data_IF_843645008285
#
_entry.id   IF_843645008285
#
_cell.length_a   1.000
_cell.length_b   1.000
_cell.length_c   1.000
_cell.angle_alpha   90.00
_cell.angle_beta   90.00
_cell.angle_gamma   90.00
#
_symmetry.space_group_name_H-M   'P 1'
#
loop_
_entity.id
_entity.type
_entity.pdbx_description
1 polymer ?
#
# COMPACT_ATOMS: atom_id res chain seq x y z
N UNK A 1 -48.84 10.09 4.71
CA UNK A 1 -47.95 8.55 4.45
C UNK A 1 -46.92 9.16 3.31
N UNK A 2 -45.46 9.13 4.04
CA UNK A 2 -44.61 9.17 3.17
C UNK A 2 -43.44 8.87 4.47
N UNK A 3 -43.05 7.49 4.16
CA UNK A 3 -42.26 7.14 5.08
C UNK A 3 -41.46 6.26 4.31
N UNK A 4 -39.62 6.65 4.18
CA UNK A 4 -38.75 5.87 3.95
C UNK A 4 -38.48 4.71 2.13
N UNK A 5 -37.98 5.37 1.77
CA UNK A 5 -37.38 5.18 0.88
C UNK A 5 -35.55 5.34 1.13
N UNK A 6 -35.44 6.71 1.56
CA UNK A 6 -33.58 7.18 2.11
C UNK A 6 -33.32 6.00 3.66
N UNK A 7 -34.29 5.36 3.85
CA UNK A 7 -33.43 4.30 5.06
C UNK A 7 -33.14 3.18 4.90
N UNK A 8 -33.46 3.01 3.49
CA UNK A 8 -33.00 1.31 3.14
C UNK A 8 -31.32 1.36 2.60
N UNK A 9 -31.35 2.57 2.42
CA UNK A 9 -29.17 2.67 2.50
C UNK A 9 -28.91 3.07 3.44
N UNK A 10 -29.59 2.99 4.56
CA UNK A 10 -28.74 3.16 6.41
C UNK A 10 -28.63 1.56 6.60
N UNK A 11 -28.72 0.54 6.45
CA UNK A 11 -28.60 -0.92 7.35
C UNK A 11 -27.17 -1.95 6.94
N UNK A 12 -26.97 -1.28 5.24
CA UNK A 12 -25.51 -2.42 5.38
C UNK A 12 -24.48 -1.93 5.49
N UNK A 13 -23.98 -1.09 6.02
CA UNK A 13 -22.69 -0.19 5.86
C UNK A 13 -21.93 -0.61 7.21
N UNK A 14 -22.53 -1.30 7.88
CA UNK A 14 -21.89 -1.54 9.26
C UNK A 14 -20.71 -2.56 8.94
N UNK A 15 -21.27 -4.15 8.38
CA UNK A 15 -21.08 -5.20 8.04
C UNK A 15 -20.08 -5.41 6.64
N UNK A 16 -20.86 -4.57 5.90
CA UNK A 16 -19.90 -4.51 4.56
C UNK A 16 -18.64 -3.81 4.64
N UNK A 17 -19.09 -2.57 5.54
CA UNK A 17 -17.21 -1.81 5.68
C UNK A 17 -16.38 -2.69 6.13
N UNK A 18 -16.86 -3.28 7.40
CA UNK A 18 -16.01 -3.82 8.35
C UNK A 18 -15.24 -5.47 7.69
N UNK A 19 -16.42 -5.81 6.64
CA UNK A 19 -15.79 -7.05 5.50
C UNK A 19 -14.34 -6.17 4.64
N UNK A 20 -14.98 -5.16 3.87
CA UNK A 20 -13.95 -4.61 2.74
C UNK A 20 -12.82 -4.15 3.49
N UNK A 21 -13.01 -3.79 4.70
CA UNK A 21 -11.58 -3.43 5.48
C UNK A 21 -10.81 -4.70 5.86
N UNK A 22 -11.27 -5.87 6.41
CA UNK A 22 -10.81 -7.10 6.65
C UNK A 22 -10.73 -6.93 4.93
N UNK A 23 -10.66 -7.37 4.29
CA UNK A 23 -10.55 -7.54 2.70
C UNK A 23 -9.10 -6.73 2.16
N UNK A 24 -9.48 -5.45 2.63
CA UNK A 24 -7.86 -4.82 2.64
C UNK A 24 -6.64 -5.09 3.38
N UNK A 25 -6.64 -5.37 4.80
CA UNK A 25 -6.18 -5.90 5.76
C UNK A 25 -5.35 -7.58 4.92
N UNK A 26 -6.20 -8.26 4.64
CA UNK A 26 -5.69 -9.47 4.05
C UNK A 26 -4.90 -9.24 2.74
N UNK A 27 -5.24 -8.01 1.87
CA UNK A 27 -4.56 -7.90 0.94
C UNK A 27 -3.47 -7.26 0.92
N UNK A 28 -3.11 -6.79 2.27
CA UNK A 28 -1.98 -6.02 2.74
C UNK A 28 -1.24 -6.66 3.33
N UNK A 29 -1.16 -8.07 4.13
CA UNK A 29 -0.58 -9.10 4.41
C UNK A 29 -0.03 -9.74 3.10
N UNK A 30 -0.84 -9.82 1.73
CA UNK A 30 -0.46 -10.54 0.83
C UNK A 30 0.37 -9.73 0.39
N UNK A 31 0.60 -8.54 0.20
CA UNK A 31 1.31 -7.69 -0.32
C UNK A 31 2.56 -7.32 0.50
N UNK A 32 2.73 -7.25 1.70
CA UNK A 32 3.82 -7.61 2.36
C UNK A 32 4.83 -8.78 2.32
N UNK A 33 3.68 -9.99 1.89
CA UNK A 33 4.49 -11.21 1.56
C UNK A 33 5.25 -10.96 -0.02
N UNK A 34 4.47 -10.31 -0.71
CA UNK A 34 5.25 -9.84 -2.20
C UNK A 34 6.69 -9.08 -1.72
N UNK A 35 6.32 -8.07 -1.04
CA UNK A 35 7.34 -7.16 -0.67
C UNK A 35 8.72 -7.88 -0.01
N UNK A 36 8.76 -8.82 0.81
CA UNK A 36 9.18 -9.43 1.54
C UNK A 36 10.18 -10.86 1.07
N UNK A 37 9.68 -11.05 -0.37
CA UNK A 37 10.02 -12.12 -1.41
C UNK A 37 11.24 -11.00 -1.96
N UNK A 38 10.83 -10.14 -2.49
CA UNK A 38 11.13 -9.72 -2.89
C UNK A 38 12.73 -8.86 -2.64
N UNK A 39 12.63 -8.39 -0.90
CA UNK A 39 13.47 -7.30 0.05
C UNK A 39 13.97 -8.17 1.28
N UNK A 40 13.63 -8.96 1.44
CA UNK A 40 14.35 -9.83 2.70
C UNK A 40 15.41 -10.76 2.36
N UNK A 41 16.50 -9.86 1.86
CA UNK A 41 17.96 -10.21 1.92
C UNK A 41 19.54 -9.81 2.74
N UNK A 42 20.21 -10.51 2.73
CA UNK A 42 21.18 -9.92 3.53
C UNK A 42 21.77 -9.75 2.52
N UNK A 43 23.11 -8.44 3.10
CA UNK A 43 24.05 -7.28 1.89
C UNK A 43 25.45 -7.47 2.65
N UNK A 44 26.30 -7.69 2.36
CA UNK A 44 27.23 -7.13 2.73
C UNK A 44 27.67 -5.58 2.73
N UNK A 45 28.13 -4.85 3.65
CA UNK A 45 28.20 -4.05 4.36
C UNK A 45 28.51 -2.53 3.46
N UNK A 46 29.26 -2.89 2.41
CA UNK A 46 30.16 -2.53 0.95
C UNK A 46 28.86 -2.11 -0.24
N UNK A 47 27.79 -2.90 -0.23
CA UNK A 47 26.84 -3.19 -1.44
C UNK A 47 25.63 -2.65 -1.10
N UNK A 48 25.59 -1.90 -0.01
CA UNK A 48 24.37 -1.37 0.61
C UNK A 48 23.99 0.29 -0.31
N UNK A 49 24.69 0.27 -1.26
CA UNK A 49 24.81 1.59 -1.65
C UNK A 49 23.96 1.26 -3.08
N UNK A 50 23.44 2.64 -3.44
CA UNK A 50 22.47 2.91 -4.15
C UNK A 50 21.65 2.16 -5.52
N UNK A 51 22.17 0.51 -5.06
CA UNK A 51 21.61 -0.35 -6.03
C UNK A 51 20.88 -1.70 -5.14
N UNK A 52 20.34 -1.16 -4.31
CA UNK A 52 19.97 -2.13 -3.35
C UNK A 52 18.70 -3.55 -3.93
N UNK A 53 18.12 -2.63 -4.91
CA UNK A 53 17.24 -3.73 -5.28
C UNK A 53 18.24 -4.72 -7.01
N UNK A 54 19.04 -4.00 -7.37
CA UNK A 54 19.23 -4.65 -8.01
C UNK A 54 20.66 -5.83 -7.38
N UNK A 55 20.62 -5.63 -6.22
CA UNK A 55 21.86 -6.56 -5.90
C UNK A 55 21.01 -8.02 -4.71
N UNK A 56 19.54 -7.46 -4.02
CA UNK A 56 18.57 -8.32 -4.66
C UNK A 56 18.31 -9.86 -5.24
N UNK A 57 18.56 -8.53 -6.71
CA UNK A 57 18.27 -10.03 -7.70
C UNK A 57 19.26 -10.51 -8.27
N UNK A 58 20.61 -10.13 -7.83
CA UNK A 58 21.64 -11.54 -7.82
C UNK A 58 21.51 -12.55 -6.51
N UNK A 59 20.95 -12.01 -5.79
CA UNK A 59 21.01 -13.40 -4.17
C UNK A 59 19.89 -14.08 -4.15
N UNK A 60 18.95 -13.76 -4.96
CA UNK A 60 17.57 -14.48 -5.11
C UNK A 60 17.26 -15.28 -6.29
N UNK A 61 16.42 -16.48 -6.23
CA UNK A 61 16.08 -16.96 -7.27
C UNK A 61 15.17 -16.45 -8.09
N UNK A 62 14.99 -16.46 -9.67
CA UNK A 62 13.83 -16.18 -10.16
C UNK A 62 12.83 -16.26 -10.30
N UNK A 63 12.17 -17.53 -9.81
CA UNK A 63 11.28 -17.98 -8.68
C UNK A 63 10.82 -17.03 -7.93
N UNK A 64 11.63 -16.49 -6.87
CA UNK A 64 11.21 -15.81 -6.16
C UNK A 64 11.13 -14.20 -6.70
N UNK A 65 11.78 -13.96 -7.45
CA UNK A 65 11.62 -12.38 -7.95
C UNK A 65 10.07 -12.94 -8.69
N UNK A 66 9.28 -13.48 -9.25
CA UNK A 66 8.12 -13.96 -10.14
C UNK A 66 6.68 -13.43 -9.07
N UNK A 67 7.13 -14.66 -8.31
CA UNK A 67 6.25 -15.26 -7.12
C UNK A 67 5.99 -13.54 -6.12
N UNK A 68 7.20 -12.72 -6.02
CA UNK A 68 6.93 -11.72 -4.77
C UNK A 68 6.79 -10.35 -5.98
N UNK A 69 6.87 -10.28 -7.39
CA UNK A 69 6.24 -8.98 -8.08
C UNK A 69 4.67 -9.36 -8.15
N UNK A 70 4.55 -10.47 -8.40
CA UNK A 70 2.55 -11.33 -8.52
C UNK A 70 1.84 -10.81 -7.89
N UNK A 71 2.20 -11.64 -6.24
CA UNK A 71 1.70 -11.69 -5.07
C UNK A 71 1.56 -9.77 -4.52
N UNK A 72 2.45 -8.58 -4.78
CA UNK A 72 2.41 -7.75 -4.70
C UNK A 72 1.21 -6.78 -5.67
N UNK A 73 1.31 -7.63 -6.94
CA UNK A 73 0.20 -7.46 -7.75
C UNK A 73 -1.33 -7.47 -7.04
N UNK A 74 -1.26 -8.44 -7.24
CA UNK A 74 -2.50 -8.93 -6.41
C UNK A 74 -3.07 -8.36 -4.87
N UNK A 75 -1.71 -8.27 -4.47
CA UNK A 75 -2.16 -7.63 -2.85
C UNK A 75 -2.66 -6.04 -2.92
N UNK A 76 -1.83 -5.02 -3.82
CA UNK A 76 -1.93 -3.80 -3.80
C UNK A 76 -3.40 -4.00 -4.67
N UNK A 77 -3.61 -4.39 -5.77
CA UNK A 77 -5.22 -4.26 -6.17
C UNK A 77 -6.48 -4.61 -5.48
N UNK A 78 -5.98 -5.75 -4.22
CA UNK A 78 -7.14 -5.67 -3.71
C UNK A 78 -7.16 -5.15 -2.24
N UNK A 79 -5.82 -4.54 -1.95
CA UNK A 79 -6.36 -3.58 -0.89
C UNK A 79 -7.29 -2.25 -1.46
N UNK A 80 -7.43 -1.75 -2.50
CA UNK A 80 -8.37 -0.96 -3.01
C UNK A 80 -9.48 -1.47 -2.81
N UNK A 81 -9.88 -2.47 -2.14
CA UNK A 81 -11.65 -2.95 -1.76
C UNK A 81 -11.51 -1.77 -0.44
N UNK A 82 -10.25 -2.20 0.28
CA UNK A 82 -10.49 -1.64 1.46
C UNK A 82 -10.28 -0.09 1.44
N UNK A 83 -9.50 0.85 0.62
CA UNK A 83 -9.50 2.01 -0.24
C UNK A 83 -10.82 2.61 -0.05
N UNK A 84 -11.58 1.27 -0.76
CA UNK A 84 -13.01 2.24 -1.24
C UNK A 84 -14.11 2.25 -0.28
N UNK A 85 -13.71 1.37 0.84
CA UNK A 85 -14.90 1.19 1.86
C UNK A 85 -14.39 2.73 2.92
N UNK A 86 -12.99 3.48 2.72
CA UNK A 86 -12.76 4.56 3.31
C UNK A 86 -13.11 5.97 2.44
N UNK A 87 -12.98 6.04 1.08
CA UNK A 87 -13.77 7.03 0.55
C UNK A 87 -15.11 7.28 0.51
N UNK A 88 -16.11 5.70 0.82
CA UNK A 88 -17.56 5.95 0.66
C UNK A 88 -17.98 6.66 2.19
N UNK A 89 -16.91 6.24 2.95
CA UNK A 89 -16.95 6.64 4.46
C UNK A 89 -16.91 8.65 4.18
N UNK A 90 -15.82 8.65 3.52
CA UNK A 90 -15.64 10.51 3.14
C UNK A 90 -16.74 11.07 2.97
N UNK A 91 -17.15 10.64 1.58
CA UNK A 91 -17.74 10.68 0.75
C UNK A 91 -19.43 11.24 1.49
N UNK A 92 -19.44 10.72 2.60
CA UNK A 92 -21.30 11.01 3.19
C UNK A 92 -21.00 12.36 3.74
N UNK A 93 -19.60 12.95 4.16
CA UNK A 93 -19.72 14.55 4.24
C UNK A 93 -18.96 15.41 3.54
N UNK A 94 -18.18 14.91 2.93
CA UNK A 94 -17.13 15.59 2.28
C UNK A 94 -16.96 14.82 1.01
N UNK A 95 -17.83 15.50 -0.19
CA UNK A 95 -17.83 15.50 -1.76
C UNK A 95 -16.35 15.62 -1.89
N UNK A 96 -15.53 17.04 -1.87
CA UNK A 96 -14.38 17.01 -2.33
C UNK A 96 -13.34 16.57 -1.86
N UNK A 97 -12.84 16.18 -0.59
CA UNK A 97 -12.15 15.14 -0.27
C UNK A 97 -12.23 14.07 -0.73
N UNK A 98 -13.55 13.39 -0.97
CA UNK A 98 -13.83 12.14 -1.35
C UNK A 98 -13.56 11.88 -2.54
N UNK A 99 -13.57 12.93 -3.49
CA UNK A 99 -12.75 13.00 -4.96
C UNK A 99 -11.44 12.92 -5.09
N UNK A 100 -10.52 13.82 -4.26
CA UNK A 100 -9.57 13.47 -3.84
C UNK A 100 -8.56 12.28 -3.15
N UNK A 101 -9.36 12.03 -2.81
CA UNK A 101 -9.41 10.53 -1.93
C UNK A 101 -9.11 9.30 -3.02
N UNK A 102 -10.50 9.52 -3.79
CA UNK A 102 -10.80 8.45 -4.60
C UNK A 102 -9.78 8.63 -5.98
N UNK A 103 -8.92 10.32 -6.53
CA UNK A 103 -8.15 9.72 -7.49
C UNK A 103 -6.98 9.62 -7.03
N UNK A 104 -6.84 9.63 -6.16
CA UNK A 104 -5.35 9.06 -5.17
C UNK A 104 -5.53 7.50 -4.90
N UNK A 105 -6.47 7.21 -5.02
CA UNK A 105 -6.92 5.50 -5.17
C UNK A 105 -6.95 5.17 -6.07
N UNK A 106 -6.80 5.62 -7.26
CA UNK A 106 -7.23 5.53 -8.37
C UNK A 106 -5.71 5.02 -9.28
N UNK A 107 -4.50 6.18 -8.67
CA UNK A 107 -3.27 6.48 -8.64
C UNK A 107 -2.68 5.24 -8.34
N UNK A 108 -2.77 4.72 -6.85
CA UNK A 108 -1.98 3.63 -6.56
C UNK A 108 -2.61 2.11 -7.15
N UNK A 109 -3.84 2.45 -7.70
CA UNK A 109 -4.11 1.18 -8.76
C UNK A 109 -3.55 0.80 -9.83
N UNK A 110 -3.47 1.86 -10.16
CA UNK A 110 -2.73 2.08 -11.73
C UNK A 110 -1.71 2.49 -11.81
N UNK A 111 -0.52 3.09 -11.00
CA UNK A 111 0.57 3.05 -11.07
C UNK A 111 1.44 2.60 -9.56
N UNK A 112 0.89 2.22 -8.74
CA UNK A 112 1.44 1.80 -7.52
C UNK A 112 1.52 -0.06 -7.90
N UNK A 113 0.12 -0.69 -8.30
CA UNK A 113 0.09 -2.21 -9.17
C UNK A 113 1.38 -2.49 -9.82
N UNK A 114 1.13 -1.90 -11.18
CA UNK A 114 2.06 -2.80 -12.29
C UNK A 114 2.74 -1.21 -12.72
N UNK A 115 3.21 0.04 -12.58
CA UNK A 115 3.74 0.97 -12.58
C UNK A 115 4.70 1.21 -11.54
N UNK A 116 5.08 0.62 -10.51
CA UNK A 116 6.18 0.61 -9.66
C UNK A 116 6.61 -0.56 -9.08
N UNK A 117 5.37 -1.92 -8.45
CA UNK A 117 5.89 -3.19 -7.86
C UNK A 117 6.35 -3.90 -9.11
N UNK A 118 5.64 -4.34 -9.81
CA UNK A 118 5.87 -5.28 -10.99
C UNK A 118 7.31 -4.72 -11.67
N UNK A 119 6.89 -3.38 -12.08
CA UNK A 119 8.20 -2.62 -12.89
C UNK A 119 9.83 -3.12 -11.87
N UNK A 120 9.95 -3.04 -10.81
CA UNK A 120 10.41 -3.81 -9.75
C UNK A 120 10.76 -5.07 -9.85
N UNK A 121 9.93 -5.93 -10.20
CA UNK A 121 10.56 -7.44 -10.43
C UNK A 121 10.47 -7.85 -11.72
N UNK A 122 10.22 -6.96 -12.28
CA UNK A 122 10.54 -7.02 -13.93
C UNK A 122 12.25 -6.47 -13.93
N UNK A 123 12.35 -5.04 -13.83
CA UNK A 123 13.84 -4.74 -13.56
C UNK A 123 14.74 -5.81 -12.58
N UNK A 124 14.42 -6.27 -11.32
CA UNK A 124 14.93 -7.54 -10.83
C UNK A 124 15.46 -8.71 -11.91
N UNK A 125 14.29 -9.26 -12.65
CA UNK A 125 14.33 -10.46 -13.63
C UNK A 125 15.29 -10.14 -14.50
N UNK A 126 15.21 -9.27 -15.45
CA UNK A 126 15.82 -8.59 -16.45
C UNK A 126 17.50 -8.43 -15.98
N UNK A 127 17.82 -7.22 -15.00
CA UNK A 127 18.81 -7.37 -14.30
C UNK A 127 19.85 -8.55 -14.30
N UNK A 128 18.91 -9.56 -13.47
CA UNK A 128 19.82 -11.20 -13.16
C UNK A 128 19.88 -11.64 -14.35
N UNK A 129 19.24 -11.70 -15.34
CA UNK A 129 19.24 -12.72 -16.69
C UNK A 129 20.48 -12.18 -17.56
N UNK A 130 20.57 -10.65 -17.75
CA UNK A 130 21.62 -9.55 -18.48
C UNK A 130 23.12 -10.16 -17.54
N UNK A 131 23.13 -9.46 -16.42
CA UNK A 131 24.39 -9.86 -15.32
C UNK A 131 25.04 -11.09 -15.77
N UNK A 132 24.35 -12.20 -15.61
CA UNK A 132 24.70 -13.42 -16.14
C UNK A 132 25.52 -13.47 -17.62
N UNK A 133 25.31 -12.76 -18.63
CA UNK A 133 26.17 -12.75 -20.14
C UNK A 133 26.97 -11.39 -20.03
N UNK A 134 26.92 -10.24 -19.24
CA UNK A 134 27.54 -9.02 -19.82
C UNK A 134 26.64 -7.96 -18.35
N UNK A 135 27.78 -7.69 -17.49
CA UNK A 135 27.56 -7.05 -16.61
C UNK A 135 27.53 -5.21 -16.89
N UNK A 136 28.53 -5.18 -17.47
CA UNK A 136 28.07 -3.64 -18.06
C UNK A 136 26.89 -3.15 -18.48
N UNK A 137 26.74 -3.93 -19.52
CA UNK A 137 25.04 -3.62 -20.12
C UNK A 137 24.21 -3.64 -19.37
N UNK A 138 24.04 -5.00 -18.32
CA UNK A 138 22.84 -4.94 -17.21
C UNK A 138 23.15 -3.90 -16.41
N UNK A 139 23.96 -2.97 -16.10
CA UNK A 139 23.52 -1.84 -15.39
C UNK A 139 23.42 -0.67 -16.30
N UNK A 140 23.71 -0.57 -17.23
CA UNK A 140 23.16 0.59 -18.67
C UNK A 140 22.06 0.26 -18.39
N UNK A 141 21.15 -0.77 -18.86
CA UNK A 141 20.18 -1.02 -19.02
C UNK A 141 18.92 -0.82 -18.25
N UNK A 142 19.81 -1.70 -16.71
CA UNK A 142 18.95 -0.84 -15.54
C UNK A 142 18.93 0.51 -15.31
N UNK A 143 19.95 1.54 -15.37
CA UNK A 143 19.89 2.63 -15.30
C UNK A 143 18.67 3.04 -16.03
N UNK A 144 18.99 3.04 -17.65
CA UNK A 144 18.06 3.65 -18.30
C UNK A 144 16.69 3.22 -18.08
N UNK A 145 16.49 1.91 -17.71
CA UNK A 145 15.09 1.45 -17.13
C UNK A 145 14.35 2.27 -15.96
N UNK A 146 15.20 2.19 -15.13
CA UNK A 146 15.08 3.19 -13.17
C UNK A 146 15.01 4.88 -14.08
N UNK A 147 15.58 5.39 -14.58
CA UNK A 147 15.15 6.93 -14.72
C UNK A 147 14.27 6.84 -16.17
N UNK A 148 14.15 6.36 -16.80
CA UNK A 148 13.24 6.74 -18.53
C UNK A 148 11.57 6.04 -17.78
N UNK A 149 12.33 4.82 -17.33
CA UNK A 149 10.46 4.13 -16.97
C UNK A 149 9.73 4.39 -15.61
N UNK A 150 10.58 3.74 -14.66
CA UNK A 150 10.64 3.30 -13.00
C UNK A 150 10.26 5.24 -12.37
N UNK A 151 11.05 5.81 -12.79
CA UNK A 151 11.30 6.90 -11.55
C UNK A 151 10.01 8.04 -12.50
N UNK A 152 9.46 7.90 -13.61
CA UNK A 152 8.57 9.04 -13.62
C UNK A 152 7.19 8.46 -13.09
N UNK A 153 6.86 7.12 -13.76
CA UNK A 153 5.82 6.14 -12.90
C UNK A 153 5.48 6.42 -11.35
N UNK A 154 6.69 6.53 -10.53
CA UNK A 154 7.17 6.75 -9.10
C UNK A 154 6.82 8.11 -9.40
N UNK A 155 6.79 8.95 -9.84
CA UNK A 155 6.46 10.53 -9.28
C UNK A 155 4.62 10.81 -9.56
N UNK A 156 4.44 10.12 -10.52
CA UNK A 156 2.90 10.23 -10.57
C UNK A 156 2.29 9.43 -9.43
N UNK A 157 2.81 7.95 -9.30
CA UNK A 157 2.22 7.69 -7.79
C UNK A 157 2.59 8.15 -6.72
N UNK A 158 3.56 8.76 -6.11
CA UNK A 158 3.77 9.61 -5.25
C UNK A 158 2.70 10.43 -5.41
N UNK A 159 2.60 11.45 -6.71
CA UNK A 159 1.50 12.36 -6.23
C UNK A 159 -0.21 12.03 -5.94
N UNK A 160 -0.71 10.84 -6.59
CA UNK A 160 -1.63 10.18 -6.29
C UNK A 160 -1.65 9.70 -4.75
N UNK A 161 -0.48 8.78 -3.80
CA UNK A 161 -0.52 8.11 -2.71
C UNK A 161 -0.46 9.78 -1.81
N UNK A 162 -0.23 10.74 -2.12
CA UNK A 162 0.09 11.68 -1.25
C UNK A 162 -1.76 12.52 -0.92
N UNK A 163 -2.17 12.15 -2.17
CA UNK A 163 -3.50 12.84 -2.37
C UNK A 163 -4.27 12.19 -1.66
N UNK A 164 -4.50 10.75 -1.50
CA UNK A 164 -5.20 9.81 -0.60
C UNK A 164 -4.89 10.02 0.59
N UNK A 165 -3.75 9.93 0.91
CA UNK A 165 -3.30 10.06 2.66
C UNK A 165 -3.80 11.24 3.03
N UNK A 166 -2.97 12.24 2.23
CA UNK A 166 -3.76 13.61 2.73
C UNK A 166 -4.99 13.83 3.50
N UNK A 167 -6.24 13.45 1.69
CA UNK A 167 -7.26 13.12 2.30
C UNK A 167 -8.16 12.46 3.33
N UNK A 168 -7.73 11.53 3.14
CA UNK A 168 -7.81 11.35 4.80
C UNK A 168 -7.48 11.49 6.03
N UNK A 169 -6.49 12.39 6.09
CA UNK A 169 -6.50 12.37 7.54
C UNK A 169 -6.97 13.86 7.64
N UNK A 170 -7.24 14.69 6.62
CA UNK A 170 -7.93 15.78 6.63
C UNK A 170 -9.75 15.47 7.12
N UNK A 171 -9.88 14.63 6.19
CA UNK A 171 -11.32 13.90 6.78
C UNK A 171 -11.79 13.61 8.19
N UNK A 172 -10.86 12.96 8.79
CA UNK A 172 -10.74 12.25 9.92
C UNK A 172 -10.60 13.42 10.74
N UNK A 173 -9.28 14.06 10.82
CA UNK A 173 -9.14 15.07 11.67
C UNK A 173 -10.37 16.21 11.58
N UNK A 174 -10.62 16.64 10.63
CA UNK A 174 -11.94 17.57 10.93
C UNK A 174 -13.58 16.75 10.96
N UNK A 175 -13.51 15.88 11.40
CA UNK A 175 -14.51 14.64 12.07
C UNK A 175 -15.58 14.84 10.74
N UNK A 176 -15.13 14.47 10.07
CA UNK A 176 -16.12 14.45 8.28
C UNK A 176 -16.50 12.67 8.37
N UNK A 177 -16.21 11.88 9.00
CA UNK A 177 -16.24 10.33 9.45
C UNK A 177 -16.45 10.24 10.89
N UNK A 178 -17.17 9.23 10.93
CA UNK A 178 -17.69 8.61 12.26
C UNK A 178 -16.54 8.25 12.99
N UNK A 179 -15.16 8.83 12.73
CA UNK A 179 -14.22 7.72 13.92
C UNK A 179 -14.02 8.93 14.80
N UNK A 180 -13.32 9.20 15.73
CA UNK A 180 -12.91 10.30 16.60
C UNK A 180 -11.16 10.90 16.09
N UNK A 181 -11.29 11.97 16.06
CA UNK A 181 -10.49 12.87 15.42
C UNK A 181 -8.65 12.15 15.48
N UNK A 182 -8.55 11.38 16.23
CA UNK A 182 -7.28 10.88 16.49
C UNK A 182 -6.86 9.55 15.32
N UNK A 183 -8.40 9.67 14.85
CA UNK A 183 -8.23 8.15 13.95
C UNK A 183 -7.17 9.05 12.89
N UNK A 184 -7.39 10.17 12.81
CA UNK A 184 -6.23 10.43 11.31
C UNK A 184 -5.29 10.23 11.18
N UNK A 185 -4.43 9.38 12.57
CA UNK A 185 -3.26 9.26 12.29
C UNK A 185 -3.68 7.33 12.03
N UNK A 186 -4.56 6.79 11.47
CA UNK A 186 -4.69 5.63 11.25
C UNK A 186 -4.58 5.56 9.75
N UNK A 187 -3.44 6.45 9.26
CA UNK A 187 -2.75 6.20 8.19
C UNK A 187 -1.66 5.91 7.35
N UNK A 188 -1.44 5.88 6.30
CA UNK A 188 -0.44 4.84 5.90
C UNK A 188 1.42 5.50 5.96
N UNK A 189 1.09 6.19 6.25
CA UNK A 189 1.87 7.48 6.85
C UNK A 189 2.92 7.52 8.23
N UNK A 190 1.63 6.84 8.58
CA UNK A 190 2.19 6.79 10.51
C UNK A 190 2.75 5.30 10.38
N UNK A 191 2.30 3.96 9.84
CA UNK A 191 3.11 2.97 9.27
C UNK A 191 3.97 2.55 9.03
N UNK A 192 4.94 4.07 8.11
CA UNK A 192 5.94 3.74 7.29
C UNK A 192 6.78 4.54 8.24
N UNK A 193 5.98 5.70 8.58
CA UNK A 193 7.43 6.46 9.96
C UNK A 193 7.56 5.57 11.22
N UNK A 194 6.86 4.44 11.52
CA UNK A 194 6.79 3.30 12.71
C UNK A 194 8.02 2.43 11.70
N UNK A 195 7.44 2.20 10.81
CA UNK A 195 8.59 0.99 10.11
C UNK A 195 10.20 1.34 9.92
N UNK A 196 10.26 2.92 9.36
CA UNK A 196 11.38 4.00 9.30
C UNK A 196 12.41 3.57 10.90
N UNK A 197 11.75 3.96 11.43
CA UNK A 197 12.68 4.38 12.77
C UNK A 197 13.20 2.74 13.11
N UNK A 198 13.00 1.75 12.84
CA UNK A 198 14.05 0.39 12.96
C UNK A 198 14.72 0.33 11.76
N UNK A 199 14.98 0.95 10.77
CA UNK A 199 15.83 1.48 9.68
C UNK A 199 17.04 2.25 10.10
N UNK A 200 16.89 2.96 11.09
CA UNK A 200 18.26 4.09 11.74
C UNK A 200 19.33 2.36 12.17
N UNK A 201 18.91 1.12 11.67
CA UNK A 201 20.24 0.28 11.88
C UNK A 201 20.95 0.14 10.71
N UNK A 202 22.12 0.01 11.34
CA UNK A 202 23.40 0.11 9.46
C UNK A 202 22.92 -0.79 8.59
N UNK A 203 21.46 -1.57 8.63
CA UNK A 203 20.70 -1.84 7.53
C UNK A 203 21.26 -2.91 6.06
N UNK A 204 21.67 -3.94 6.44
CA UNK A 204 22.30 -5.23 5.88
C UNK A 204 21.77 -6.46 6.63
N UNK A 205 21.03 -6.37 7.51
CA UNK A 205 19.93 -7.59 7.36
C UNK A 205 19.49 -7.53 6.12
N UNK A 206 18.80 -9.18 6.46
CA UNK A 206 17.32 -9.63 5.81
C UNK A 206 16.53 -9.09 6.49
N UNK A 207 16.12 -8.59 7.57
CA UNK A 207 15.23 -8.13 7.96
C UNK A 207 15.16 -6.78 7.97
N UNK A 208 16.37 -6.04 8.19
CA UNK A 208 16.16 -4.24 8.02
C UNK A 208 15.99 -4.33 6.29
N UNK A 209 16.08 -5.18 5.35
CA UNK A 209 16.22 -4.62 3.81
C UNK A 209 14.86 -5.47 3.85
N UNK A 210 14.34 -6.27 3.98
CA UNK A 210 12.64 -7.06 4.34
C UNK A 210 12.04 -5.43 4.54
N UNK A 211 11.87 -5.01 5.90
CA UNK A 211 11.40 -3.77 6.38
C UNK A 211 11.12 -2.19 5.38
N UNK A 212 13.00 -2.43 4.93
CA UNK A 212 12.61 -1.14 3.58
C UNK A 212 11.91 -1.29 2.49
N UNK A 213 11.74 -2.54 2.21
CA UNK A 213 11.09 -2.61 0.99
C UNK A 213 9.51 -2.99 1.11
N UNK A 214 8.99 -3.04 2.55
CA UNK A 214 7.78 -3.19 2.80
C UNK A 214 7.18 -2.14 3.52
N UNK A 215 7.52 -0.95 3.15
CA UNK A 215 7.26 -0.07 4.76
C UNK A 215 5.68 0.58 4.57
N UNK A 216 5.32 0.55 2.59
CA UNK A 216 4.19 0.43 2.47
C UNK A 216 2.64 0.17 2.58
N UNK A 217 3.44 -1.52 2.55
CA UNK A 217 2.77 -2.88 2.81
C UNK A 217 2.79 -2.95 4.50
N UNK A 218 3.56 -2.61 5.11
CA UNK A 218 3.11 -2.24 6.56
C UNK A 218 2.62 -0.94 7.01
N UNK A 219 2.59 -0.02 6.12
CA UNK A 219 1.36 1.03 6.24
C UNK A 219 0.43 1.07 5.83
N UNK A 220 -0.04 0.22 5.06
CA UNK A 220 -1.25 -0.12 5.20
C UNK A 220 -1.81 -1.46 6.00
N UNK A 221 -1.24 -2.14 7.04
CA UNK A 221 -1.41 -3.00 7.79
C UNK A 221 -1.86 -2.54 8.84
N UNK A 222 -1.15 -1.41 9.44
CA UNK A 222 -1.24 -0.12 10.26
C UNK A 222 -2.67 0.05 10.19
N UNK A 223 -2.80 0.83 8.61
CA UNK A 223 -3.98 1.37 8.51
C UNK A 223 -5.54 0.62 8.72
N UNK A 224 -5.32 -0.50 7.84
CA UNK A 224 -6.48 -1.01 8.01
C UNK A 224 -6.82 -2.13 9.17
N UNK A 225 -5.79 -2.46 10.24
CA UNK A 225 -5.98 -2.57 11.50
C UNK A 225 -6.05 -1.62 12.00
N UNK A 226 -5.82 -0.47 12.35
CA UNK A 226 -6.67 0.28 13.16
C UNK A 226 -7.75 0.90 13.20
N UNK A 227 -8.00 0.97 12.34
CA UNK A 227 -9.35 1.51 11.60
C UNK A 227 -10.44 0.20 12.28
N UNK A 228 -10.02 -1.10 11.89
CA UNK A 228 -10.94 -2.32 12.34
C UNK A 228 -10.98 -2.36 13.31
N UNK A 229 -9.91 -1.84 14.88
CA UNK A 229 -9.90 -2.03 15.71
C UNK A 229 -10.65 -1.16 16.62
N UNK A 230 -10.87 -0.12 16.02
CA UNK A 230 -11.44 1.43 16.64
C UNK A 230 -12.61 1.89 15.84
N UNK A 231 -13.09 0.88 14.91
CA UNK A 231 -14.88 0.70 14.07
C UNK A 231 -15.64 1.37 15.14
N UNK A 232 -16.34 2.33 15.19
CA UNK A 232 -17.46 2.90 16.08
C UNK A 232 -18.11 2.07 16.41
N UNK A 233 -19.04 1.96 17.54
CA UNK A 233 -19.41 0.75 17.77
C UNK A 233 -21.29 1.09 17.59
N UNK A 234 -21.69 2.32 17.02
CA UNK A 234 -23.18 2.61 16.78
C UNK A 234 -23.41 2.26 15.52
N UNK A 235 -22.28 1.14 14.69
CA UNK A 235 -22.83 1.33 13.50
C UNK A 235 -22.75 -0.87 13.56
N UNK A 236 -22.95 -1.11 14.83
CA UNK A 236 -22.93 -2.57 15.14
C UNK A 236 -24.33 -2.70 16.16
N UNK A 237 -24.48 -2.17 16.92
CA UNK A 237 -26.54 -1.74 17.75
C UNK A 237 -27.48 -1.65 16.71
N UNK A 238 -27.16 -0.50 15.51
CA UNK A 238 -28.57 -0.58 14.68
C UNK A 238 -28.65 -2.09 13.75
N UNK A 239 -27.27 -3.22 13.58
CA UNK A 239 -27.76 -4.39 13.00
C UNK A 239 -28.72 -5.37 13.97
N UNK A 240 -28.57 -5.54 14.93
CA UNK A 240 -29.18 -6.26 16.04
C UNK A 240 -30.29 -6.21 16.10
N UNK A 241 -31.14 -4.42 16.21
CA UNK A 241 -32.46 -3.87 16.48
C UNK A 241 -33.18 -4.50 15.20
N UNK A 242 -32.64 -5.15 14.10
CA UNK A 242 -33.41 -4.86 13.05
C UNK A 242 -33.61 -6.39 12.44
N UNK A 243 -33.02 -7.29 13.41
CA UNK A 243 -33.08 -8.92 13.28
C UNK A 243 -33.89 -9.13 14.33
#
# INVERSE_FOLDING_TARGET
>A
MKMTQETRGLCGAGSSYRRGLLIGLFAAVLTLIGDLLLGAVSLNGAEASRYRLLEYALRIPESRILAGGLLGVVGIAAECIGFYQIYLLIRRKSPRLSTLFRAGMLCYLAWGCCGVHLNCSVLMFLFKRISALNEEAALVIASDFQYHFLLPVYLLFMLGFMLMNLSQFIAFFQRKTPYPRYAAFFNIFIGILCSSLFVLLPGSSAFENGMLTSEISIGNLWMFLMLLLCCPKGSEEREESVR
#
